data_IF_796513435826
#
_entry.id   IF_796513435826
#
_cell.length_a   1.000
_cell.length_b   1.000
_cell.length_c   1.000
_cell.angle_alpha   90.00
_cell.angle_beta   90.00
_cell.angle_gamma   90.00
#
_symmetry.space_group_name_H-M   'P 1'
#
loop_
_entity.id
_entity.type
_entity.pdbx_description
1 polymer ?
#
# COMPACT_ATOMS: atom_id res chain seq x y z
N UNK A 1 9.53 -5.28 -13.42
CA UNK A 1 11.01 -4.86 -12.81
C UNK A 1 10.93 -5.49 -11.35
N UNK A 2 9.93 -5.34 -10.71
CA UNK A 2 9.77 -5.99 -9.29
C UNK A 2 9.08 -7.50 -9.28
N UNK A 3 9.29 -8.33 -8.76
CA UNK A 3 8.48 -9.53 -9.26
C UNK A 3 7.75 -9.59 -7.24
N UNK A 4 8.19 -9.00 -6.52
CA UNK A 4 7.48 -8.73 -5.39
C UNK A 4 6.28 -8.13 -5.67
N UNK A 5 6.30 -6.89 -6.32
CA UNK A 5 5.22 -6.36 -6.63
C UNK A 5 4.03 -6.67 -7.40
N UNK A 6 4.38 -7.64 -8.42
CA UNK A 6 3.51 -8.60 -9.18
C UNK A 6 2.96 -9.23 -8.42
N UNK A 7 3.25 -9.81 -7.76
CA UNK A 7 2.40 -10.65 -6.71
C UNK A 7 1.79 -10.50 -5.51
N UNK A 8 2.01 -9.34 -5.03
CA UNK A 8 1.24 -8.49 -4.14
C UNK A 8 0.00 -8.42 -5.06
N UNK A 9 0.40 -7.34 -5.82
CA UNK A 9 -0.75 -7.07 -6.93
C UNK A 9 -2.03 -8.69 -7.16
N UNK A 10 -1.38 -9.39 -7.58
CA UNK A 10 -2.07 -10.38 -7.84
C UNK A 10 -2.43 -11.76 -6.95
N UNK A 11 -1.85 -11.88 -6.03
CA UNK A 11 -2.28 -12.35 -4.70
C UNK A 11 -3.29 -12.15 -4.31
N UNK A 12 -3.21 -10.31 -3.72
CA UNK A 12 -4.04 -9.86 -2.85
C UNK A 12 -4.59 -8.33 -3.64
N UNK A 13 -3.98 -7.08 -4.52
CA UNK A 13 -4.56 -5.99 -4.35
C UNK A 13 -5.47 -6.16 -5.47
N UNK A 14 -5.45 -6.90 -6.66
CA UNK A 14 -5.90 -7.05 -7.59
C UNK A 14 -7.78 -8.10 -7.01
N UNK A 15 -8.09 -8.75 -5.79
CA UNK A 15 -8.30 -9.71 -6.00
C UNK A 15 -10.02 -8.90 -5.60
N UNK A 16 -10.94 -9.31 -5.81
CA UNK A 16 -12.37 -8.92 -5.86
C UNK A 16 -12.39 -8.15 -4.11
N UNK A 17 -12.43 -9.62 -3.70
CA UNK A 17 -12.39 -9.45 -1.68
C UNK A 17 -11.45 -8.42 -1.23
N UNK A 18 -10.67 -8.24 -1.85
CA UNK A 18 -9.77 -7.17 -1.28
C UNK A 18 -10.03 -6.10 -1.66
N UNK A 19 -10.66 -5.47 -2.55
CA UNK A 19 -10.96 -4.15 -2.88
C UNK A 19 -12.34 -4.09 -2.42
N UNK A 20 -13.22 -4.86 -2.28
CA UNK A 20 -14.64 -5.08 -1.26
C UNK A 20 -14.20 -4.46 0.19
N UNK A 21 -12.84 -5.48 0.35
CA UNK A 21 -12.21 -4.99 2.15
C UNK A 21 -12.34 -3.48 2.32
N UNK A 22 -11.53 -3.09 1.11
CA UNK A 22 -10.61 -1.81 0.93
C UNK A 22 -11.50 -0.84 0.91
N UNK A 23 -12.76 -0.85 0.06
CA UNK A 23 -13.68 0.79 0.15
C UNK A 23 -14.35 0.70 1.37
N UNK A 24 -14.59 -0.56 2.48
CA UNK A 24 -15.16 -0.10 3.45
C UNK A 24 -13.96 0.45 4.93
N UNK A 25 -13.07 0.46 4.33
CA UNK A 25 -11.52 0.89 5.49
C UNK A 25 -10.76 1.88 4.96
N UNK A 26 -10.67 2.07 3.92
CA UNK A 26 -8.95 2.33 2.76
C UNK A 26 -9.72 3.40 2.19
N UNK A 27 -8.70 4.30 1.93
CA UNK A 27 -8.57 5.14 0.61
C UNK A 27 -7.67 4.60 -0.21
N UNK A 28 -7.67 4.17 -1.66
CA UNK A 28 -6.38 3.53 -1.79
C UNK A 28 -5.65 4.31 -3.15
N UNK A 29 -4.38 4.39 -2.91
CA UNK A 29 -3.44 5.14 -3.90
C UNK A 29 -2.14 4.43 -4.14
N UNK A 30 -2.02 4.25 -5.53
CA UNK A 30 -1.14 3.86 -5.51
C UNK A 30 0.02 4.77 -6.62
N UNK A 31 1.11 4.26 -5.54
CA UNK A 31 2.47 5.44 -6.85
C UNK A 31 3.11 4.19 -7.29
N UNK A 32 2.78 4.15 -8.79
CA UNK A 32 4.04 3.29 -9.49
C UNK A 32 4.84 4.03 -9.99
N UNK A 33 5.87 3.12 -10.35
CA UNK A 33 7.26 2.73 -10.63
C UNK A 33 7.97 2.03 -12.08
N UNK A 34 7.40 2.92 -13.00
CA UNK A 34 7.46 1.70 -14.19
C UNK A 34 8.98 2.30 -14.99
N UNK A 35 9.33 1.37 -15.92
CA UNK A 35 10.55 1.61 -16.02
C UNK A 35 10.60 1.56 -17.64
N UNK A 36 9.69 0.65 -18.22
CA UNK A 36 9.35 0.53 -19.72
C UNK A 36 8.24 1.43 -20.24
N UNK A 37 7.82 2.08 -19.43
CA UNK A 37 6.71 2.90 -20.21
C UNK A 37 6.40 4.40 -19.35
N UNK A 38 5.94 5.26 -19.96
CA UNK A 38 6.31 6.63 -20.19
C UNK A 38 4.93 6.77 -18.95
N UNK A 39 5.47 7.68 -18.07
CA UNK A 39 4.56 8.35 -16.96
C UNK A 39 4.44 10.30 -17.38
N UNK A 40 3.54 10.65 -17.23
CA UNK A 40 3.31 12.46 -17.30
C UNK A 40 4.68 12.68 -16.09
N UNK A 41 5.60 13.58 -16.09
CA UNK A 41 6.06 14.61 -15.70
C UNK A 41 6.08 14.49 -14.32
N UNK A 42 4.86 15.70 -14.20
CA UNK A 42 3.80 15.89 -13.08
C UNK A 42 3.74 14.19 -12.04
N UNK A 43 3.22 13.02 -12.38
CA UNK A 43 3.23 12.11 -12.05
C UNK A 43 4.59 11.81 -11.43
N UNK A 44 5.64 11.76 -11.88
CA UNK A 44 6.55 11.35 -11.91
C UNK A 44 7.48 11.70 -10.84
N UNK A 45 7.24 13.37 -10.37
CA UNK A 45 7.44 14.36 -9.72
C UNK A 45 6.75 13.87 -8.29
N UNK A 46 5.45 13.71 -8.43
CA UNK A 46 4.30 13.30 -7.25
C UNK A 46 5.06 12.27 -6.89
N UNK A 47 4.91 11.48 -7.54
CA UNK A 47 5.94 10.02 -6.23
C UNK A 47 7.30 10.09 -5.92
N UNK A 48 8.07 10.48 -7.11
CA UNK A 48 9.41 11.11 -6.19
C UNK A 48 9.34 11.54 -5.04
N UNK A 49 8.59 13.17 -4.92
CA UNK A 49 8.11 13.58 -3.18
C UNK A 49 7.24 12.73 -2.79
N UNK A 50 6.97 11.82 -2.81
CA UNK A 50 5.65 10.97 -1.64
C UNK A 50 7.07 10.34 -1.61
N UNK A 51 7.40 9.84 -2.04
CA UNK A 51 8.96 8.62 -1.64
C UNK A 51 9.93 9.18 -0.84
N UNK A 52 10.31 10.63 -1.26
CA UNK A 52 10.98 11.45 -0.10
C UNK A 52 10.42 11.55 0.79
N UNK A 53 8.77 11.91 1.13
CA UNK A 53 8.26 12.48 2.18
C UNK A 53 8.13 11.09 3.16
N UNK A 54 8.21 9.84 3.00
CA UNK A 54 7.53 9.26 3.51
C UNK A 54 9.17 8.03 3.62
N UNK A 55 10.21 8.57 3.26
CA UNK A 55 11.73 7.38 3.63
C UNK A 55 11.33 6.29 2.47
N UNK A 56 10.21 5.88 1.67
CA UNK A 56 10.71 5.04 0.75
C UNK A 56 11.72 4.35 -0.27
N UNK A 57 12.19 3.57 0.16
CA UNK A 57 13.96 3.14 -0.73
C UNK A 57 13.31 2.20 -1.31
N UNK A 58 12.61 1.09 -0.79
CA UNK A 58 12.64 0.04 -1.30
C UNK A 58 10.79 -0.59 -2.11
N UNK A 59 10.42 -1.68 -2.44
CA UNK A 59 9.61 -1.71 -3.12
C UNK A 59 9.24 -2.98 -3.23
N UNK A 60 7.96 -3.74 -2.71
CA UNK A 60 6.61 -2.84 -2.19
C UNK A 60 6.62 -2.99 -1.22
N UNK A 61 6.00 -1.57 -0.74
CA UNK A 61 6.24 -0.81 0.46
C UNK A 61 4.48 -0.19 0.78
N UNK A 62 4.20 -1.06 1.59
CA UNK A 62 2.57 -0.72 1.87
C UNK A 62 2.33 0.11 3.14
N UNK A 63 1.78 1.79 2.99
CA UNK A 63 1.66 2.65 4.25
C UNK A 63 0.28 2.84 4.08
N UNK A 64 0.11 2.42 5.79
CA UNK A 64 -1.08 3.04 6.19
C UNK A 64 -1.12 4.30 6.61
N UNK A 65 -1.98 5.53 6.31
CA UNK A 65 -1.76 6.68 6.74
C UNK A 65 -3.19 6.87 7.28
N UNK A 66 -3.30 8.10 8.66
CA UNK A 66 -4.26 8.86 8.98
C UNK A 66 -4.86 9.73 8.20
N UNK A 67 -6.03 10.20 8.38
CA UNK A 67 -6.28 11.84 7.37
C UNK A 67 -5.71 12.60 7.29
N UNK A 68 -4.95 12.49 8.30
CA UNK A 68 -3.41 14.00 7.61
C UNK A 68 -2.33 13.42 7.21
N UNK A 69 -2.09 12.62 6.83
CA UNK A 69 -1.28 11.90 5.99
C UNK A 69 0.11 11.50 7.21
N UNK A 70 -0.33 11.32 8.48
CA UNK A 70 0.91 10.78 8.84
C UNK A 70 0.64 9.18 8.98
N UNK A 71 2.05 8.65 9.19
CA UNK A 71 2.16 7.02 8.90
C UNK A 71 1.72 6.48 10.13
N UNK A 72 0.72 5.33 10.27
CA UNK A 72 0.17 4.71 11.49
C UNK A 72 1.04 3.12 11.23
N UNK A 73 1.18 2.83 10.45
CA UNK A 73 1.77 1.68 9.81
C UNK A 73 2.98 1.39 8.53
N UNK A 74 4.24 0.69 8.21
CA UNK A 74 4.60 0.34 7.35
C UNK A 74 4.65 -1.30 6.90
N UNK A 75 4.11 -1.37 5.80
CA UNK A 75 4.49 -2.91 5.53
C UNK A 75 4.83 -2.89 4.23
N UNK A 76 4.71 -4.71 3.64
CA UNK A 76 4.89 -4.59 2.32
C UNK A 76 4.43 -5.87 1.85
N UNK A 77 5.31 -6.44 0.93
CA UNK A 77 4.62 -7.93 0.56
C UNK A 77 4.22 -8.96 1.82
N UNK A 78 3.82 -10.20 2.01
CA UNK A 78 3.93 -10.96 2.73
C UNK A 78 3.00 -12.44 2.41
N UNK A 79 3.84 -13.51 2.54
CA UNK A 79 3.58 -14.94 1.82
C UNK A 79 2.08 -14.84 2.40
N UNK A 80 1.58 -15.81 1.63
CA UNK A 80 0.31 -16.57 2.11
C UNK A 80 -1.15 -16.17 1.42
N UNK A 81 -1.24 -14.91 0.23
CA UNK A 81 -2.09 -14.52 -0.26
C UNK A 81 -2.81 -13.44 0.38
N UNK A 82 -3.99 -13.31 0.02
CA UNK A 82 -5.30 -12.92 0.08
C UNK A 82 -5.63 -12.71 1.81
N UNK A 83 -5.88 -13.99 2.17
CA UNK A 83 -6.31 -14.66 3.74
C UNK A 83 -5.30 -13.88 4.84
N UNK A 84 -4.14 -14.37 4.77
CA UNK A 84 -3.44 -13.52 5.41
C UNK A 84 -3.15 -12.25 5.51
N UNK A 85 -3.12 -11.40 4.29
CA UNK A 85 -3.07 -10.42 3.98
C UNK A 85 -4.10 -9.34 4.79
N UNK A 86 -5.44 -9.78 4.74
CA UNK A 86 -6.35 -9.23 5.64
C UNK A 86 -6.39 -9.55 6.80
N UNK A 87 -6.09 -10.08 7.23
CA UNK A 87 -6.01 -10.69 8.65
C UNK A 87 -4.78 -9.84 9.39
N UNK A 88 -3.84 -9.90 8.76
CA UNK A 88 -2.50 -8.48 8.83
C UNK A 88 -3.05 -6.72 8.91
N UNK A 89 -3.93 -6.85 7.81
CA UNK A 89 -4.46 -4.97 7.72
C UNK A 89 -5.19 -5.24 8.83
N UNK A 90 -6.22 -5.92 8.81
CA UNK A 90 -7.28 -6.26 10.27
C UNK A 90 -6.65 -5.70 11.95
N UNK A 91 -5.58 -6.45 11.68
CA UNK A 91 -4.94 -6.43 13.09
C UNK A 91 -4.12 -4.82 13.26
N UNK A 92 -3.06 -4.71 12.40
CA UNK A 92 -3.23 -3.30 11.97
C UNK A 92 -4.22 -2.18 12.22
N UNK A 93 -5.26 -2.16 11.46
CA UNK A 93 -6.50 -1.59 12.08
C UNK A 93 -7.45 -1.41 13.57
N UNK A 94 -7.25 -2.49 14.35
CA UNK A 94 -7.46 -3.16 15.59
C UNK A 94 -6.48 -1.97 16.60
N UNK A 95 -5.24 -2.29 16.06
CA UNK A 95 -4.01 -1.56 17.14
C UNK A 95 -4.27 -0.26 16.80
N UNK A 96 -4.72 0.35 15.67
CA UNK A 96 -4.45 1.90 15.50
C UNK A 96 -5.64 2.64 16.18
N UNK A 97 -6.64 2.09 15.92
CA UNK A 97 -8.46 2.41 16.80
C UNK A 97 -7.90 2.17 18.13
N UNK A 98 -7.12 1.19 18.53
CA UNK A 98 -7.64 0.96 20.10
C UNK A 98 -6.38 2.08 20.89
N UNK A 99 -5.12 2.55 19.95
CA UNK A 99 -4.38 4.07 20.65
C UNK A 99 -5.27 4.70 20.44
N UNK A 100 -6.21 5.33 20.11
CA UNK A 100 -6.69 6.62 20.22
C UNK A 100 -7.77 7.07 21.10
N UNK A 101 -8.26 5.57 22.03
CA UNK A 101 -9.23 6.46 23.23
C UNK A 101 -8.55 6.45 24.64
#
# INVERSE_FOLDING_TARGET
>A
WCPWCQKLEEEVLSQQEFLTFAENHFVLFKADYPQNQEQPARIKEQNKALAKKYGIDSVPTVLILDGKGNPLAKTGYRHGGLGPYLTHLQEILNKTTSSNR
#
